data_IF_997434523654
#
_entry.id   IF_997434523654
#
_cell.length_a   1.000
_cell.length_b   1.000
_cell.length_c   1.000
_cell.angle_alpha   90.00
_cell.angle_beta   90.00
_cell.angle_gamma   90.00
#
_symmetry.space_group_name_H-M   'P 1'
#
loop_
_entity.id
_entity.type
_entity.pdbx_description
1 polymer ?
#
# COMPACT_ATOMS: atom_id res chain seq x y z
N UNK A 1 2.36 12.35 3.24
CA UNK A 1 2.36 11.20 2.09
C UNK A 1 4.01 11.21 1.61
N UNK A 2 4.97 10.04 0.89
CA UNK A 2 6.40 10.28 0.50
C UNK A 2 6.12 10.51 -1.21
N UNK A 3 5.36 9.69 -1.68
CA UNK A 3 5.04 9.58 -3.27
C UNK A 3 3.32 9.52 -3.22
N UNK A 4 3.19 10.72 -4.48
CA UNK A 4 1.45 10.75 -5.01
C UNK A 4 1.51 11.29 -6.60
N UNK A 5 0.78 9.86 -6.77
CA UNK A 5 0.98 9.71 -8.46
C UNK A 5 -0.62 10.01 -8.93
N UNK A 6 -1.00 11.21 -9.53
CA UNK A 6 -2.19 11.66 -10.38
C UNK A 6 -2.01 11.83 -11.33
N UNK A 7 -3.60 12.29 -12.52
CA UNK A 7 -3.32 12.20 -13.73
C UNK A 7 -2.53 11.86 -14.56
N UNK A 8 -2.18 10.17 -14.36
CA UNK A 8 -1.81 9.40 -15.46
C UNK A 8 0.08 9.19 -15.04
N UNK A 9 0.20 10.16 -13.91
CA UNK A 9 1.48 9.71 -13.65
C UNK A 9 1.88 8.55 -13.41
N UNK A 10 3.68 8.49 -13.81
CA UNK A 10 4.35 7.15 -13.84
C UNK A 10 5.42 7.26 -12.77
N UNK A 11 5.80 6.74 -12.01
CA UNK A 11 6.69 6.90 -11.39
C UNK A 11 7.56 5.36 -11.12
N UNK A 12 8.79 5.45 -10.56
CA UNK A 12 9.72 4.01 -10.56
C UNK A 12 10.49 4.89 -9.11
N UNK A 13 10.53 3.38 -8.41
CA UNK A 13 11.58 3.77 -6.72
C UNK A 13 11.63 2.72 -7.02
N UNK A 14 13.12 2.48 -7.00
CA UNK A 14 13.86 1.30 -7.07
C UNK A 14 14.94 1.92 -5.54
N UNK A 15 15.14 0.77 -4.70
CA UNK A 15 16.12 0.44 -3.45
C UNK A 15 15.77 1.53 -1.98
N UNK A 16 14.79 2.06 -2.13
CA UNK A 16 14.77 3.27 -1.02
C UNK A 16 13.80 3.00 -0.05
N UNK A 17 13.82 4.28 0.85
CA UNK A 17 12.92 3.95 2.15
C UNK A 17 11.97 4.66 2.39
N UNK A 18 10.48 4.70 2.42
CA UNK A 18 9.48 5.64 2.61
C UNK A 18 9.40 5.14 3.83
N UNK A 19 9.22 6.03 4.97
CA UNK A 19 9.09 5.97 6.24
C UNK A 19 8.45 7.31 7.06
N UNK A 20 7.43 6.91 8.15
CA UNK A 20 7.06 8.00 8.72
C UNK A 20 6.23 8.90 8.21
N UNK A 21 5.53 8.23 7.02
CA UNK A 21 4.75 9.49 6.33
C UNK A 21 3.25 8.65 6.75
N UNK A 22 2.48 9.96 6.53
CA UNK A 22 0.65 9.16 6.20
C UNK A 22 0.35 8.25 5.94
N UNK A 23 1.07 8.25 4.42
CA UNK A 23 1.08 7.09 3.32
C UNK A 23 2.20 7.31 3.01
N UNK A 24 3.16 5.94 2.81
CA UNK A 24 4.24 5.68 1.99
C UNK A 24 4.58 6.20 0.60
N UNK A 25 3.53 5.53 -0.27
CA UNK A 25 3.29 5.67 -1.89
C UNK A 25 1.74 5.61 -1.96
N UNK A 26 1.20 7.06 -3.21
CA UNK A 26 0.03 6.44 -3.27
C UNK A 26 -0.07 6.64 -4.73
N UNK A 27 -0.94 6.03 -6.13
CA UNK A 27 -1.50 6.54 -6.97
C UNK A 27 -2.73 5.98 -7.09
N UNK A 28 -3.23 7.08 -8.02
CA UNK A 28 -4.53 6.91 -8.24
C UNK A 28 -5.12 7.23 -9.70
N UNK A 29 -6.15 6.86 -10.28
CA UNK A 29 -6.66 6.84 -11.38
C UNK A 29 -5.23 5.61 -12.35
N UNK A 30 -5.68 6.50 -13.84
CA UNK A 30 -4.81 5.53 -14.79
C UNK A 30 -3.11 5.95 -14.19
N UNK A 31 -2.81 6.13 -13.21
CA UNK A 31 -1.24 6.11 -13.04
C UNK A 31 -0.67 4.96 -12.42
N UNK A 32 0.58 4.79 -12.85
CA UNK A 32 1.86 3.69 -12.66
C UNK A 32 2.76 4.06 -11.57
N UNK A 33 2.81 3.01 -10.74
CA UNK A 33 3.86 2.99 -9.70
C UNK A 33 4.47 1.60 -9.85
N UNK A 34 5.55 2.10 -9.60
CA UNK A 34 6.75 0.96 -9.33
C UNK A 34 7.37 0.87 -8.03
N UNK A 35 7.66 0.07 -7.14
CA UNK A 35 8.42 -0.15 -6.38
C UNK A 35 9.09 -1.37 -6.42
N UNK A 36 10.62 -1.64 -6.22
CA UNK A 36 11.35 -2.38 -6.31
C UNK A 36 12.27 -2.13 -5.17
N UNK A 37 12.85 -3.43 -4.45
CA UNK A 37 13.32 -3.09 -3.71
C UNK A 37 13.43 -2.17 -2.49
N UNK A 38 12.42 -2.04 -1.88
CA UNK A 38 11.99 -0.74 -1.25
C UNK A 38 11.52 -1.31 0.11
N UNK A 39 11.88 0.12 1.09
CA UNK A 39 11.42 -0.62 2.64
C UNK A 39 10.22 0.59 3.03
N UNK A 40 9.09 0.21 3.31
CA UNK A 40 8.02 1.16 3.72
C UNK A 40 7.78 0.96 5.22
N UNK A 41 7.94 1.78 5.89
CA UNK A 41 7.95 1.42 7.30
C UNK A 41 7.34 2.67 7.81
N UNK A 42 6.48 2.18 9.30
CA UNK A 42 5.97 3.42 10.49
C UNK A 42 5.23 4.04 9.43
N UNK A 43 4.42 3.42 8.73
CA UNK A 43 3.45 4.74 7.82
C UNK A 43 2.51 4.42 8.88
N UNK A 44 1.59 5.75 8.86
CA UNK A 44 0.15 5.75 10.18
C UNK A 44 -0.91 4.82 8.98
N UNK A 45 -1.09 5.12 8.37
CA UNK A 45 -2.03 4.57 7.44
C UNK A 45 -1.15 3.52 6.44
N UNK A 46 -1.10 3.56 5.41
CA UNK A 46 -0.37 2.69 4.53
C UNK A 46 0.84 2.71 3.58
N UNK A 47 1.22 1.64 3.54
CA UNK A 47 2.42 1.54 3.32
C UNK A 47 2.86 1.93 1.02
N UNK A 48 1.51 1.04 0.68
CA UNK A 48 1.13 1.65 -0.65
C UNK A 48 -0.28 1.62 -0.63
N UNK A 49 -0.48 2.48 -1.08
CA UNK A 49 -2.10 2.40 -1.67
C UNK A 49 -2.17 2.81 -3.08
N UNK A 50 -3.52 2.14 -3.84
CA UNK A 50 -3.51 1.91 -5.36
C UNK A 50 -5.26 2.03 -4.83
N UNK A 51 -5.25 3.41 -5.86
CA UNK A 51 -6.77 3.73 -6.54
C UNK A 51 -7.57 3.09 -7.21
N UNK A 52 -9.00 3.23 -7.67
CA UNK A 52 -9.60 2.72 -8.56
C UNK A 52 -8.89 2.71 -10.28
N UNK A 53 -8.77 1.93 -11.27
CA UNK A 53 -7.94 2.29 -12.02
C UNK A 53 -5.95 1.94 -12.08
N UNK A 54 -5.95 2.41 -11.23
CA UNK A 54 -4.28 2.32 -11.09
C UNK A 54 -3.65 1.32 -10.77
N UNK A 55 -2.20 1.13 -11.70
CA UNK A 55 -1.68 -0.02 -11.93
C UNK A 55 -0.43 0.39 -10.87
N UNK A 56 -0.60 -0.78 -10.00
CA UNK A 56 0.92 -0.48 -9.26
C UNK A 56 1.38 -1.98 -9.48
N UNK A 57 2.90 -2.47 -9.53
CA UNK A 57 4.00 -2.80 -9.57
C UNK A 57 4.53 -2.75 -8.42
N UNK A 58 5.01 -4.24 -7.21
CA UNK A 58 5.37 -3.72 -6.15
C UNK A 58 6.08 -5.09 -5.97
N UNK A 59 7.43 -5.27 -5.92
CA UNK A 59 8.09 -6.58 -5.76
C UNK A 59 9.44 -6.37 -4.79
N UNK A 60 10.17 -7.40 -3.75
CA UNK A 60 11.22 -7.68 -3.09
C UNK A 60 11.27 -6.60 -2.55
N UNK A 61 9.93 -6.15 -1.90
CA UNK A 61 10.02 -4.99 -1.06
C UNK A 61 9.76 -5.68 0.01
N UNK A 62 9.87 -4.33 1.34
CA UNK A 62 9.77 -4.99 2.66
C UNK A 62 8.76 -3.89 3.65
N UNK A 63 7.47 -4.21 3.54
CA UNK A 63 6.74 -3.73 4.73
C UNK A 63 6.92 -3.56 5.97
N UNK A 64 6.92 -2.86 6.88
CA UNK A 64 7.08 -3.25 8.34
C UNK A 64 6.45 -2.28 9.38
N UNK A 65 5.13 -2.59 10.07
CA UNK A 65 5.15 -1.76 11.07
C UNK A 65 4.12 -0.63 10.59
N UNK A 66 3.14 -0.87 9.46
CA UNK A 66 2.24 0.03 8.55
C UNK A 66 0.93 -0.35 9.37
N UNK A 67 -0.41 0.63 9.00
CA UNK A 67 -1.42 0.17 9.05
C UNK A 67 -1.88 -0.70 8.39
N UNK A 68 -1.45 -0.97 7.26
CA UNK A 68 -1.86 -1.86 6.12
C UNK A 68 -0.89 -1.53 5.35
N UNK A 69 -0.16 -2.84 4.90
CA UNK A 69 1.19 -2.64 4.32
C UNK A 69 0.74 -2.43 2.79
N UNK A 70 0.27 -2.99 2.41
CA UNK A 70 -0.72 -2.96 0.86
C UNK A 70 -2.52 -2.64 0.69
N UNK A 71 -2.51 -1.11 0.59
CA UNK A 71 -4.18 -1.27 -0.21
C UNK A 71 -4.21 -1.22 -1.22
N UNK A 72 -5.02 -1.49 -1.89
CA UNK A 72 -5.77 -1.53 -3.03
C UNK A 72 -6.85 -1.55 -3.59
N UNK A 73 -7.84 -0.67 -4.48
CA UNK A 73 -9.25 -0.99 -4.75
C UNK A 73 -9.43 -2.15 -5.81
N UNK A 74 -10.82 -2.22 -5.73
CA UNK A 74 -10.77 -3.43 -6.41
C UNK A 74 -10.42 -3.77 -8.02
N UNK A 75 -10.81 -2.08 -8.24
CA UNK A 75 -9.93 -2.38 -9.85
C UNK A 75 -8.54 -1.41 -9.99
N UNK A 76 -8.06 -2.16 -9.02
CA UNK A 76 -6.31 -1.49 -9.16
C UNK A 76 -6.05 -2.95 -9.55
N UNK A 77 -4.90 -2.79 -10.45
CA UNK A 77 -4.23 -3.46 -11.40
C UNK A 77 -2.71 -4.16 -10.52
N UNK A 78 -2.71 -4.68 -9.73
CA UNK A 78 -1.59 -4.99 -8.96
C UNK A 78 -0.93 -6.18 -9.17
N UNK A 79 0.51 -6.16 -9.61
CA UNK A 79 1.76 -7.34 -9.37
C UNK A 79 2.33 -7.07 -7.85
N UNK A 80 2.25 -8.17 -7.54
CA UNK A 80 2.59 -8.85 -5.96
C UNK A 80 3.78 -9.55 -6.56
N UNK A 81 5.18 -9.40 -5.78
CA UNK A 81 5.88 -10.72 -5.99
C UNK A 81 7.46 -10.51 -5.02
N UNK A 82 7.42 -11.31 -4.74
CA UNK A 82 8.69 -11.78 -3.36
C UNK A 82 9.06 -10.53 -2.06
N UNK A 83 7.74 -10.11 -1.90
CA UNK A 83 7.42 -8.92 -1.33
C UNK A 83 7.54 -9.65 0.39
N UNK A 84 8.60 -9.09 1.54
CA UNK A 84 7.93 -9.50 2.81
C UNK A 84 7.40 -8.27 4.08
N UNK A 85 6.78 -8.79 4.75
CA UNK A 85 5.35 -8.08 5.79
C UNK A 85 5.25 -8.57 7.20
N UNK A 86 5.97 -7.64 7.45
CA UNK A 86 6.28 -7.50 8.95
C UNK A 86 5.42 -7.07 9.88
N UNK A 87 4.74 -7.30 10.92
CA UNK A 87 3.64 -6.86 11.70
C UNK A 87 3.15 -5.68 11.52
N UNK A 88 2.11 -5.37 10.37
CA UNK A 88 1.43 -4.61 10.19
C UNK A 88 0.29 -4.43 10.76
N UNK A 89 -0.68 -3.82 11.45
CA UNK A 89 -1.58 -3.22 12.27
C UNK A 89 -2.84 -4.46 11.57
N UNK A 90 -3.44 -3.80 10.76
CA UNK A 90 -4.86 -4.69 9.89
C UNK A 90 -4.40 -5.52 9.05
N UNK A 91 -3.55 -5.67 8.49
CA UNK A 91 -3.35 -7.14 7.28
C UNK A 91 -1.96 -6.25 6.18
N UNK A 92 -1.56 -7.50 5.73
CA UNK A 92 -0.42 -7.16 4.62
C UNK A 92 -1.17 -6.66 3.62
N UNK A 93 -1.69 -7.59 2.81
CA UNK A 93 -2.59 -6.91 1.60
C UNK A 93 -4.26 -7.08 2.00
N UNK A 94 -4.73 -5.56 1.10
CA UNK A 94 -6.02 -5.49 2.11
C UNK A 94 -6.92 -4.60 0.53
N UNK A 95 -7.96 -5.17 0.23
CA UNK A 95 -8.72 -4.74 -0.77
C UNK A 95 -9.82 -3.96 -0.39
N UNK A 96 -10.23 -2.26 -1.02
CA UNK A 96 -10.93 -1.52 -0.56
C UNK A 96 -12.31 -2.18 -0.70
N UNK A 97 -12.70 -3.01 -1.68
CA UNK A 97 -14.07 -3.19 -1.57
C UNK A 97 -14.83 -4.51 -0.49
N UNK A 98 -13.68 -5.55 0.16
CA UNK A 98 -13.72 -5.92 0.56
C UNK A 98 -13.96 -5.96 2.03
N UNK A 99 -12.60 -5.06 2.35
CA UNK A 99 -11.89 -4.67 3.45
C UNK A 99 -12.95 -3.68 4.64
N UNK A 100 -13.79 -4.29 5.81
CA UNK A 100 -13.96 -3.19 6.64
C UNK A 100 -12.79 -2.87 7.28
N UNK A 101 -11.54 -2.39 6.56
CA UNK A 101 -10.46 -1.50 7.56
C UNK A 101 -11.17 -0.04 8.26
N UNK A 102 -11.49 -0.32 9.26
CA UNK A 102 -12.55 1.14 10.11
C UNK A 102 -11.30 2.31 9.53
N UNK A 103 -11.63 3.53 9.54
CA UNK A 103 -11.26 4.73 9.94
C UNK A 103 -9.97 4.64 10.74
N UNK A 104 -8.78 5.68 9.99
CA UNK A 104 -8.18 5.57 11.62
C UNK A 104 -8.78 6.47 12.52
N UNK A 105 -8.77 5.29 13.95
CA UNK A 105 -9.33 5.85 14.93
C UNK A 105 -10.92 5.73 15.55
N UNK A 106 -11.05 4.59 14.67
CA UNK A 106 -12.49 3.91 15.48
C UNK A 106 -12.17 2.37 15.88
N UNK A 107 -12.15 1.92 17.31
CA UNK A 107 -12.46 0.78 17.78
C UNK A 107 -13.09 0.08 17.27
N UNK A 108 -13.30 -1.17 16.84
CA UNK A 108 -13.78 -2.66 17.07
C UNK A 108 -14.25 -2.97 15.60
N UNK A 109 -13.93 -3.24 14.54
CA UNK A 109 -14.21 -4.22 13.61
C UNK A 109 -13.07 -4.29 12.79
N UNK A 110 -12.87 -5.30 13.26
CA UNK A 110 -11.43 -6.21 13.01
C UNK A 110 -12.24 -7.77 11.79
N UNK A 111 -12.68 -7.40 10.53
CA UNK A 111 -12.44 -8.42 9.75
C UNK A 111 -12.59 -8.22 8.22
N UNK A 112 -11.65 -8.52 7.32
CA UNK A 112 -11.11 -8.75 5.91
C UNK A 112 -10.09 -8.32 5.44
N UNK A 113 -8.99 -8.88 6.36
CA UNK A 113 -8.26 -8.84 5.58
C UNK A 113 -7.18 -9.76 5.42
N UNK A 114 -6.46 -10.15 4.21
CA UNK A 114 -5.83 -12.08 3.78
C UNK A 114 -4.53 -11.62 4.60
N UNK A 115 -4.20 -12.55 5.71
CA UNK A 115 -2.63 -12.57 5.91
C UNK A 115 -1.96 -13.56 4.93
N UNK A 116 -0.71 -12.94 3.92
CA UNK A 116 -0.54 -13.66 3.39
C UNK A 116 0.66 -14.24 3.57
#
# INVERSE_FOLDING_TARGET
MALLLEDEARAAVDASALRRNPTGAKADGRSRLTLRACRLRLCATDGAWLGAGAAGSITESVFTRNRVAIHHHLDAHINLAHNEFRASVYGDVCCYSKCHCPPAGVPGEEEACLKA
#
